data_IF_882270834499
#
_entry.id   IF_882270834499
#
_cell.length_a   1.000
_cell.length_b   1.000
_cell.length_c   1.000
_cell.angle_alpha   90.00
_cell.angle_beta   90.00
_cell.angle_gamma   90.00
#
_symmetry.space_group_name_H-M   'P 1'
#
loop_
_entity.id
_entity.type
_entity.pdbx_description
1 polymer ?
#
# COMPACT_ATOMS: atom_id res chain seq x y z
N UNK A 1 -27.49 31.18 10.19
CA UNK A 1 -27.45 30.17 8.31
C UNK A 1 -26.43 31.42 7.77
N UNK A 2 -24.86 30.94 7.99
CA UNK A 2 -24.18 31.33 7.16
C UNK A 2 -24.20 30.47 5.82
N UNK A 3 -24.14 30.99 4.29
CA UNK A 3 -24.21 29.91 3.39
C UNK A 3 -22.48 29.92 2.76
N UNK A 4 -22.25 28.81 2.49
CA UNK A 4 -20.51 28.07 2.20
C UNK A 4 -19.98 28.51 0.98
N UNK A 5 -20.95 29.39 0.40
CA UNK A 5 -20.34 30.13 -0.62
C UNK A 5 -19.33 31.11 -0.64
N UNK A 6 -19.16 31.62 0.92
CA UNK A 6 -17.78 32.57 1.19
C UNK A 6 -16.94 31.66 1.68
N UNK A 7 -16.01 31.06 0.92
CA UNK A 7 -14.64 30.33 0.98
C UNK A 7 -14.09 31.76 2.14
N UNK A 8 -13.77 31.27 3.14
CA UNK A 8 -13.74 31.58 4.31
C UNK A 8 -12.85 33.24 4.28
N UNK A 9 -12.03 33.56 3.15
CA UNK A 9 -11.50 34.50 2.56
C UNK A 9 -10.82 34.43 1.46
N UNK A 10 -10.37 35.62 0.92
CA UNK A 10 -9.98 36.12 -0.22
C UNK A 10 -8.60 35.18 -0.89
N UNK A 11 -8.03 35.34 0.21
CA UNK A 11 -6.86 34.11 0.60
C UNK A 11 -7.17 32.56 -0.51
N UNK A 12 -8.16 31.85 0.28
CA UNK A 12 -8.16 30.65 -0.67
C UNK A 12 -9.24 30.41 -1.99
N UNK A 13 -9.70 31.65 -2.12
CA UNK A 13 -10.38 32.04 -3.45
C UNK A 13 -9.15 32.46 -4.16
N UNK A 14 -8.16 33.06 -4.03
CA UNK A 14 -6.59 33.40 -5.05
C UNK A 14 -5.53 31.85 -4.79
N UNK A 15 -6.01 31.46 -3.80
CA UNK A 15 -4.96 30.36 -3.36
C UNK A 15 -5.47 28.75 -4.47
N UNK A 16 -6.76 28.35 -4.58
CA UNK A 16 -7.10 26.90 -4.59
C UNK A 16 -8.64 27.76 -5.49
N UNK A 17 -8.77 26.94 -6.96
CA UNK A 17 -9.74 27.02 -7.73
C UNK A 17 -10.70 25.74 -7.33
N UNK A 18 -11.70 25.49 -6.83
CA UNK A 18 -12.56 24.92 -6.69
C UNK A 18 -12.99 23.73 -7.96
N UNK A 19 -12.92 22.39 -7.64
CA UNK A 19 -12.73 21.05 -8.79
C UNK A 19 -14.33 20.96 -9.04
N UNK A 20 -15.23 20.32 -7.49
CA UNK A 20 -16.19 19.70 -7.17
C UNK A 20 -16.42 19.93 -5.47
N UNK A 21 -17.33 19.11 -5.22
CA UNK A 21 -17.48 18.77 -4.14
C UNK A 21 -17.47 17.44 -3.71
N UNK A 22 -17.54 16.85 -2.56
CA UNK A 22 -16.98 15.62 -2.48
C UNK A 22 -18.12 15.08 -1.57
N UNK A 23 -18.99 15.49 -1.15
CA UNK A 23 -20.09 15.09 0.10
C UNK A 23 -20.94 16.52 0.01
N UNK A 24 -22.40 15.92 0.19
CA UNK A 24 -23.62 16.55 -0.30
C UNK A 24 -24.27 17.77 0.39
N UNK A 25 -23.08 18.13 1.75
CA UNK A 25 -23.16 19.43 2.28
C UNK A 25 -22.58 20.16 1.96
N UNK A 26 -21.49 19.74 1.17
CA UNK A 26 -20.46 20.96 0.14
C UNK A 26 -19.81 21.35 1.41
N UNK A 27 -19.22 20.85 2.53
CA UNK A 27 -17.85 20.61 3.23
C UNK A 27 -16.30 20.37 3.09
N UNK A 28 -16.94 19.64 1.89
CA UNK A 28 -15.76 18.77 1.55
C UNK A 28 -15.39 18.72 -0.33
N UNK A 29 -14.73 19.62 -0.60
CA UNK A 29 -14.50 19.90 -1.73
C UNK A 29 -12.97 19.36 -1.92
N UNK A 30 -12.64 19.08 -3.50
CA UNK A 30 -11.35 19.29 -4.36
C UNK A 30 -11.37 20.20 -4.88
N UNK A 31 -10.17 20.39 -4.62
CA UNK A 31 -9.73 21.91 -5.30
C UNK A 31 -8.70 21.85 -6.05
N UNK A 32 -7.94 22.57 -6.62
CA UNK A 32 -7.01 22.74 -7.18
C UNK A 32 -5.76 23.82 -7.12
N UNK A 33 -5.02 23.74 -6.64
CA UNK A 33 -3.99 25.26 -6.53
C UNK A 33 -3.74 25.46 -7.18
N UNK A 34 -3.31 27.13 -7.47
CA UNK A 34 -3.31 28.05 -8.41
C UNK A 34 -1.78 28.24 -8.24
N UNK A 35 -0.67 27.35 -7.68
CA UNK A 35 0.30 27.64 -7.31
C UNK A 35 1.44 26.46 -8.14
N UNK A 36 0.69 25.25 -7.46
CA UNK A 36 1.82 23.85 -8.42
C UNK A 36 0.79 23.40 -9.14
N UNK A 37 -0.89 23.47 -9.69
CA UNK A 37 -1.51 23.31 -10.64
C UNK A 37 -2.24 21.60 -9.84
N UNK A 38 -1.38 20.85 -8.71
CA UNK A 38 -1.69 19.81 -7.66
C UNK A 38 -3.11 19.93 -7.12
N UNK A 39 -3.87 18.59 -6.88
CA UNK A 39 -5.34 18.31 -5.86
C UNK A 39 -4.91 18.46 -4.80
N UNK A 40 -5.92 18.74 -3.80
CA UNK A 40 -6.09 18.36 -2.69
C UNK A 40 -7.31 18.74 -2.51
N UNK A 41 -7.53 18.37 -1.35
CA UNK A 41 -9.02 18.38 -0.19
C UNK A 41 -9.02 19.34 0.59
N UNK A 42 -10.01 20.16 0.59
CA UNK A 42 -10.60 21.18 1.26
C UNK A 42 -11.64 21.00 2.50
N UNK A 43 -11.65 20.52 3.18
CA UNK A 43 -12.55 20.49 4.57
C UNK A 43 -12.96 21.55 5.22
N UNK A 44 -14.32 21.60 5.34
CA UNK A 44 -14.56 23.12 6.14
C UNK A 44 -15.63 21.92 7.76
N UNK A 45 -14.26 22.21 8.88
CA UNK A 45 -14.76 21.66 10.27
C UNK A 45 -15.48 22.42 11.19
N UNK A 46 -16.90 22.48 11.64
CA UNK A 46 -17.42 23.26 12.51
C UNK A 46 -17.71 22.54 13.80
N UNK A 47 -16.85 21.41 14.00
CA UNK A 47 -16.61 20.65 15.01
C UNK A 47 -15.08 19.96 15.13
N UNK A 48 -14.00 20.59 15.56
CA UNK A 48 -12.61 20.02 15.59
C UNK A 48 -12.02 20.61 16.91
N UNK A 49 -10.58 19.88 16.67
CA UNK A 49 -9.66 19.74 17.91
C UNK A 49 -8.52 20.20 16.90
N UNK A 50 -7.79 21.67 17.35
CA UNK A 50 -6.75 22.42 16.65
C UNK A 50 -5.48 21.65 16.73
N UNK A 51 -5.65 21.02 17.80
CA UNK A 51 -4.22 19.89 18.57
C UNK A 51 -3.93 19.23 17.90
N UNK A 52 -5.34 18.20 17.46
CA UNK A 52 -5.32 17.17 16.63
C UNK A 52 -4.76 16.89 15.34
N UNK A 53 -5.18 17.79 14.53
CA UNK A 53 -4.62 18.37 13.56
C UNK A 53 -3.49 19.36 13.23
N UNK A 54 -3.06 19.77 14.22
CA UNK A 54 -1.74 20.49 14.50
C UNK A 54 -0.72 19.45 14.47
N UNK A 55 -1.23 18.30 15.26
CA UNK A 55 -0.14 17.10 15.35
C UNK A 55 0.31 16.06 14.70
N UNK A 56 -0.80 15.65 13.69
CA UNK A 56 -1.19 15.25 12.30
C UNK A 56 0.15 15.91 11.32
N UNK A 57 -0.19 17.30 11.38
CA UNK A 57 0.45 18.11 10.43
C UNK A 57 2.04 18.29 10.89
N UNK A 58 2.41 18.28 12.27
CA UNK A 58 3.51 18.39 12.63
C UNK A 58 4.31 16.53 12.52
N UNK A 59 3.61 15.73 12.33
CA UNK A 59 3.99 14.41 13.01
C UNK A 59 3.30 13.64 11.40
N UNK A 60 3.35 13.42 10.32
CA UNK A 60 2.66 12.61 9.58
C UNK A 60 2.72 11.14 9.71
N UNK A 61 1.69 10.77 9.42
CA UNK A 61 1.54 8.98 9.64
C UNK A 61 1.43 8.43 8.25
N UNK A 62 2.30 7.68 7.91
CA UNK A 62 2.10 6.62 6.70
C UNK A 62 0.60 6.17 6.39
N UNK A 63 -0.02 6.65 5.13
CA UNK A 63 -2.04 5.70 5.50
C UNK A 63 -2.75 7.14 5.96
N UNK A 64 -2.05 8.10 6.65
CA UNK A 64 -2.89 9.52 6.30
C UNK A 64 -2.91 10.74 5.92
N UNK A 65 -3.64 11.07 5.05
CA UNK A 65 -3.63 12.24 4.22
C UNK A 65 -2.77 13.08 4.73
N UNK A 66 -1.78 13.95 3.91
CA UNK A 66 -0.90 15.02 4.97
C UNK A 66 -1.64 16.46 4.85
N UNK A 67 -1.72 16.69 5.74
CA UNK A 67 -2.42 17.90 6.30
C UNK A 67 -0.96 19.40 5.67
N UNK A 68 -1.69 19.97 5.11
CA UNK A 68 -0.53 21.26 4.39
C UNK A 68 -0.93 22.37 5.32
N UNK A 69 -2.31 22.95 5.33
CA UNK A 69 -2.41 24.06 5.87
C UNK A 69 -4.05 23.54 6.84
N UNK A 70 -3.69 25.06 8.01
CA UNK A 70 -5.02 24.87 8.98
C UNK A 70 -5.01 25.77 9.36
N UNK A 71 -6.27 26.45 8.18
CA UNK A 71 -7.00 27.72 9.05
C UNK A 71 -8.24 27.91 10.07
N UNK A 72 -7.93 28.35 10.67
CA UNK A 72 -9.19 29.00 11.63
C UNK A 72 -9.90 30.32 11.29
N UNK A 73 -11.23 30.04 11.09
CA UNK A 73 -12.02 31.18 10.12
C UNK A 73 -13.57 30.80 11.16
N UNK A 74 -14.17 32.16 11.45
CA UNK A 74 -15.56 32.14 11.77
C UNK A 74 -16.28 30.85 11.82
N UNK A 75 -16.22 30.26 10.23
CA UNK A 75 -17.33 29.22 10.16
C UNK A 75 -16.79 27.94 10.75
N UNK A 76 -15.46 27.89 11.20
CA UNK A 76 -14.61 26.68 11.97
C UNK A 76 -13.71 26.47 11.05
N UNK A 77 -12.66 25.07 11.23
CA UNK A 77 -11.53 25.29 10.81
C UNK A 77 -11.41 24.82 9.21
N UNK A 78 -10.72 25.63 8.54
CA UNK A 78 -10.26 25.02 7.23
C UNK A 78 -9.24 24.17 6.86
N UNK A 79 -9.28 23.46 6.66
CA UNK A 79 -7.98 21.88 6.74
C UNK A 79 -7.95 21.74 5.26
N UNK A 80 -6.78 21.74 4.60
CA UNK A 80 -6.25 21.35 3.28
C UNK A 80 -5.22 20.18 3.29
N UNK A 81 -5.69 19.44 2.86
CA UNK A 81 -5.24 18.06 2.48
C UNK A 81 -4.92 17.29 1.44
N UNK A 82 -4.24 16.56 1.39
CA UNK A 82 -4.14 15.37 0.26
C UNK A 82 -4.88 14.93 -0.53
N UNK A 83 -5.34 15.19 -1.51
CA UNK A 83 -6.62 14.07 -2.47
C UNK A 83 -6.11 12.59 -2.66
N UNK A 84 -6.38 11.95 -1.76
CA UNK A 84 -6.12 10.24 -2.64
C UNK A 84 -7.09 10.06 -3.51
N UNK A 85 -6.38 9.59 -5.00
CA UNK A 85 -7.00 9.26 -5.86
C UNK A 85 -7.19 7.86 -5.80
N UNK A 86 -8.49 6.91 -4.95
CA UNK A 86 -8.87 6.00 -4.58
C UNK A 86 -10.67 5.84 -4.32
N UNK A 87 -10.65 4.43 -4.10
CA UNK A 87 -12.48 3.82 -3.90
C UNK A 87 -12.25 3.61 -2.54
N UNK A 88 -13.20 4.40 -1.69
CA UNK A 88 -14.08 4.17 -0.80
C UNK A 88 -14.28 2.94 -0.41
N UNK A 89 -13.79 2.13 0.72
CA UNK A 89 -13.91 0.69 1.54
C UNK A 89 -15.36 0.32 1.52
N UNK A 90 -16.12 1.30 1.57
CA UNK A 90 -17.52 0.87 1.55
C UNK A 90 -17.99 0.60 0.04
N UNK A 91 -17.52 1.04 -0.88
CA UNK A 91 -17.60 0.81 -2.32
C UNK A 91 -17.05 -0.60 -3.22
N UNK A 92 -16.29 -1.38 -2.33
CA UNK A 92 -15.31 -2.05 -2.74
C UNK A 92 -16.06 -3.05 -3.17
N UNK A 93 -16.17 -3.97 -4.42
CA UNK A 93 -16.98 -4.80 -4.93
C UNK A 93 -15.80 -5.87 -4.71
N UNK A 94 -15.99 -7.94 -4.77
CA UNK A 94 -15.49 -8.20 -4.91
C UNK A 94 -14.45 -8.14 -6.39
N UNK A 95 -13.22 -8.58 -6.34
CA UNK A 95 -12.10 -8.19 -6.88
C UNK A 95 -11.76 -9.69 -7.95
N UNK A 96 -12.13 -9.92 -9.07
CA UNK A 96 -11.77 -11.10 -9.92
C UNK A 96 -10.39 -11.30 -9.65
N UNK A 97 -10.73 -12.97 -9.53
CA UNK A 97 -9.31 -13.85 -9.37
C UNK A 97 -8.09 -13.04 -8.27
N UNK A 98 -8.90 -12.30 -7.29
CA UNK A 98 -8.45 -12.25 -6.10
C UNK A 98 -9.22 -12.84 -4.76
N UNK A 99 -7.77 -13.55 -3.57
CA UNK A 99 -8.28 -13.84 -2.61
C UNK A 99 -8.86 -12.96 -1.82
N UNK A 100 -10.24 -12.76 -1.42
CA UNK A 100 -10.44 -12.15 -0.52
C UNK A 100 -10.84 -11.74 0.50
N UNK A 101 -10.15 -13.17 0.89
CA UNK A 101 -9.46 -13.85 2.69
C UNK A 101 -8.35 -13.50 2.71
N UNK A 102 -7.02 -13.56 1.71
CA UNK A 102 -5.87 -13.39 1.61
C UNK A 102 -5.46 -11.05 1.41
N UNK A 103 -6.59 -10.91 0.64
CA UNK A 103 -7.16 -9.28 0.38
C UNK A 103 -7.28 -8.87 2.57
N UNK A 104 -8.37 -9.29 2.95
CA UNK A 104 -8.50 -8.68 4.32
C UNK A 104 -7.52 -8.88 5.17
N UNK A 105 -7.17 -10.16 5.11
CA UNK A 105 -6.02 -10.32 6.18
C UNK A 105 -4.74 -9.02 5.63
N UNK A 106 -4.43 -8.82 4.87
CA UNK A 106 -3.56 -7.71 3.90
C UNK A 106 -4.03 -6.50 4.21
N UNK A 107 -5.20 -5.94 4.23
CA UNK A 107 -6.02 -4.65 4.07
C UNK A 107 -5.63 -4.57 5.77
N UNK A 108 -6.73 -5.79 6.78
CA UNK A 108 -6.54 -5.25 8.03
C UNK A 108 -4.91 -5.40 8.61
N UNK A 109 -3.74 -6.02 8.29
CA UNK A 109 -2.64 -5.59 8.93
C UNK A 109 -1.94 -4.28 8.41
N UNK A 110 -2.58 -3.76 7.21
CA UNK A 110 -2.05 -2.49 6.87
C UNK A 110 -2.70 -1.08 7.42
N UNK A 111 -4.01 -1.23 7.76
CA UNK A 111 -4.77 -0.62 8.42
C UNK A 111 -3.97 -0.78 10.50
N UNK A 112 -3.59 -1.77 10.71
CA UNK A 112 -3.07 -1.75 12.07
C UNK A 112 -1.63 -0.80 11.63
N UNK A 113 -0.99 -1.26 11.24
CA UNK A 113 0.11 -0.31 10.92
C UNK A 113 -0.33 1.66 10.84
N UNK A 114 -1.53 1.76 10.63
CA UNK A 114 -1.62 3.14 10.75
C UNK A 114 -2.26 3.64 11.67
N UNK A 115 -3.01 2.76 12.67
CA UNK A 115 -3.14 2.82 13.67
C UNK A 115 -2.19 2.96 15.13
N UNK A 116 -1.03 1.72 14.97
CA UNK A 116 0.31 2.43 15.47
C UNK A 116 1.51 3.03 15.46
N UNK A 117 1.00 3.69 14.13
CA UNK A 117 1.22 5.66 14.16
C UNK A 117 0.60 6.20 14.61
N UNK A 118 -0.80 6.71 14.92
CA UNK A 118 -1.10 7.15 15.64
C UNK A 118 -1.19 6.94 17.20
N UNK A 119 -1.28 5.96 17.61
CA UNK A 119 -1.39 5.53 18.77
C UNK A 119 -0.14 5.90 19.74
N UNK A 120 0.88 5.77 18.74
CA UNK A 120 2.66 5.96 19.15
C UNK A 120 2.47 7.68 19.42
N UNK A 121 1.90 8.51 18.89
CA UNK A 121 1.98 9.98 19.29
C UNK A 121 1.81 9.83 20.66
N UNK A 122 2.33 11.42 20.94
CA UNK A 122 1.74 11.79 22.64
C UNK A 122 1.53 13.15 22.73
N UNK A 123 0.03 12.65 22.78
CA UNK A 123 -0.43 11.63 23.59
C UNK A 123 -1.26 11.11 22.26
N UNK A 124 -1.66 9.73 22.79
CA UNK A 124 -2.07 8.85 21.70
C UNK A 124 -2.80 9.74 20.95
N UNK A 125 -3.32 9.89 19.30
CA UNK A 125 -4.49 9.89 18.94
C UNK A 125 -4.92 8.09 18.67
N UNK A 126 -6.10 8.75 19.19
CA UNK A 126 -7.61 7.75 19.08
C UNK A 126 -8.44 8.20 17.51
N UNK A 127 -8.51 7.41 17.28
CA UNK A 127 -9.38 7.65 15.68
C UNK A 127 -11.00 7.90 15.93
N UNK A 128 -11.31 7.00 16.45
CA UNK A 128 -12.69 6.48 17.04
C UNK A 128 -14.08 6.87 16.21
N UNK A 129 -13.45 6.53 14.75
CA UNK A 129 -15.02 6.72 13.87
C UNK A 129 -14.15 5.41 12.48
N UNK A 130 -13.39 4.62 13.17
CA UNK A 130 -13.32 3.73 11.87
C UNK A 130 -14.28 3.02 11.12
N UNK A 131 -14.34 3.02 10.15
CA UNK A 131 -15.39 2.62 9.27
C UNK A 131 -15.32 2.53 7.85
N UNK A 132 -15.92 1.58 7.24
CA UNK A 132 -15.95 1.52 5.61
C UNK A 132 -15.85 3.03 4.98
N UNK A 133 -16.50 3.81 5.41
CA UNK A 133 -16.83 5.02 4.85
C UNK A 133 -15.14 6.12 4.76
N UNK A 134 -14.69 6.11 6.19
CA UNK A 134 -13.45 6.55 6.59
C UNK A 134 -12.35 5.93 5.89
N UNK A 135 -12.16 5.05 4.93
CA UNK A 135 -11.12 4.46 4.24
C UNK A 135 -11.63 4.25 3.00
N UNK A 136 -10.13 4.44 2.51
CA UNK A 136 -9.90 5.08 1.04
C UNK A 136 -8.76 3.58 0.74
N UNK A 137 -9.32 3.15 -0.62
CA UNK A 137 -8.11 1.79 -1.21
C UNK A 137 -7.66 2.69 -2.22
N UNK A 138 -6.46 2.79 -2.35
CA UNK A 138 -5.80 3.48 -3.59
C UNK A 138 -4.52 2.70 -4.19
N UNK A 139 -4.04 2.42 -5.17
CA UNK A 139 -2.88 1.78 -5.54
C UNK A 139 -2.22 0.74 -5.02
N UNK A 140 -3.47 -0.07 -3.70
CA UNK A 140 -2.58 -1.68 -3.32
C UNK A 140 -2.26 -0.82 -1.74
N UNK A 141 -2.68 0.55 -1.35
CA UNK A 141 -2.22 0.97 -0.28
C UNK A 141 -3.88 0.96 0.34
N UNK A 142 -3.82 1.64 1.60
CA UNK A 142 -5.01 2.11 2.61
C UNK A 142 -5.01 2.99 3.07
N UNK A 143 -5.68 4.12 3.06
CA UNK A 143 -5.59 5.56 3.54
C UNK A 143 -6.97 6.06 4.17
N UNK A 144 -6.52 5.96 5.93
CA UNK A 144 -7.56 6.16 6.69
C UNK A 144 -7.54 8.05 6.80
N UNK A 145 -8.90 8.53 6.32
CA UNK A 145 -9.44 9.28 6.52
C UNK A 145 -10.34 10.41 7.58
N UNK A 146 -11.18 11.21 7.97
CA UNK A 146 -11.70 11.71 8.48
C UNK A 146 -11.50 11.72 10.25
N UNK A 147 -10.97 12.06 10.58
CA UNK A 147 -10.71 12.35 12.51
C UNK A 147 -11.82 12.89 12.77
N UNK A 148 -12.62 11.91 13.26
CA UNK A 148 -14.03 12.34 13.97
C UNK A 148 -13.62 12.84 15.52
N UNK A 149 -13.34 14.39 15.58
CA UNK A 149 -12.85 14.83 17.09
C UNK A 149 -14.17 15.03 17.60
N UNK A 150 -15.38 15.29 17.21
CA UNK A 150 -16.65 15.83 18.23
C UNK A 150 -16.94 14.96 19.24
N UNK A 151 -16.67 13.72 19.21
CA UNK A 151 -16.54 12.71 20.54
C UNK A 151 -15.60 13.25 21.83
N UNK A 152 -14.55 14.15 22.23
CA UNK A 152 -14.00 14.14 22.82
C UNK A 152 -14.67 15.64 23.80
N UNK A 153 -15.51 16.41 22.63
CA UNK A 153 -15.68 17.76 23.93
C UNK A 153 -17.16 17.32 24.02
N UNK A 154 -17.86 16.40 24.42
CA UNK A 154 -19.26 16.12 25.47
C UNK A 154 -18.28 15.72 26.90
N UNK A 155 -17.83 16.72 27.36
CA UNK A 155 -17.22 16.09 29.07
C UNK A 155 -18.37 16.50 29.88
N UNK A 156 -19.79 16.82 29.34
CA UNK A 156 -20.09 17.51 30.27
C UNK A 156 -21.79 17.11 29.47
N UNK A 157 -22.58 16.24 29.72
CA UNK A 157 -23.98 15.86 29.48
C UNK A 157 -24.42 15.72 28.35
N UNK A 158 -25.62 14.30 28.20
CA UNK A 158 -25.98 14.45 26.32
C UNK A 158 -25.70 13.48 26.08
N UNK A 159 -26.22 12.34 26.01
CA UNK A 159 -27.78 11.91 25.72
C UNK A 159 -28.21 12.77 24.38
N UNK A 160 -27.48 12.04 23.29
CA UNK A 160 -27.95 12.62 21.59
C UNK A 160 -27.23 12.44 20.14
N UNK A 161 -26.02 12.83 20.52
CA UNK A 161 -25.42 12.65 19.29
C UNK A 161 -24.76 11.58 18.89
N UNK A 162 -25.34 10.34 18.92
CA UNK A 162 -24.73 8.87 18.24
C UNK A 162 -25.74 9.49 16.90
N UNK A 163 -25.23 9.76 15.76
CA UNK A 163 -25.84 9.35 14.51
C UNK A 163 -25.95 8.11 14.33
N UNK A 164 -27.09 8.09 13.97
CA UNK A 164 -28.03 6.81 13.80
C UNK A 164 -26.93 5.62 12.77
N UNK A 165 -26.24 6.19 11.67
CA UNK A 165 -25.40 5.48 11.02
C UNK A 165 -24.55 4.71 11.84
N UNK A 166 -23.74 5.76 12.80
CA UNK A 166 -22.58 5.41 13.53
C UNK A 166 -22.12 3.73 13.81
N UNK A 167 -23.85 3.40 14.78
CA UNK A 167 -23.89 2.60 15.65
C UNK A 167 -23.02 1.45 15.47
N UNK A 168 -22.91 1.05 14.52
CA UNK A 168 -22.17 -0.95 14.34
C UNK A 168 -20.83 -0.72 14.38
N UNK A 169 -20.28 0.61 14.27
CA UNK A 169 -18.46 0.27 14.35
C UNK A 169 -18.29 1.11 15.56
N UNK A 170 -18.94 1.47 16.17
CA UNK A 170 -18.64 2.03 17.43
C UNK A 170 -18.45 1.17 18.31
N UNK A 171 -17.31 1.26 19.39
CA UNK A 171 -16.95 0.32 20.19
C UNK A 171 -18.29 0.58 21.76
N UNK A 172 -18.77 -0.06 22.83
CA UNK A 172 -19.64 -0.08 23.44
C UNK A 172 -18.95 1.03 24.67
N UNK A 173 -17.54 1.00 24.89
CA UNK A 173 -16.80 1.99 25.99
C UNK A 173 -17.31 3.67 25.57
N UNK A 174 -17.87 3.90 23.73
CA UNK A 174 -18.18 5.05 23.74
C UNK A 174 -19.88 5.67 23.63
N UNK A 175 -20.31 4.42 24.43
CA UNK A 175 -21.77 5.23 25.02
C UNK A 175 -21.87 5.57 25.91
N UNK A 176 -20.72 5.53 26.97
CA UNK A 176 -20.79 6.04 28.18
C UNK A 176 -19.95 5.30 29.31
N UNK A 177 -19.60 3.75 28.88
CA UNK A 177 -19.87 2.90 29.94
C UNK A 177 -17.93 2.75 30.26
N UNK A 178 -16.79 3.35 29.98
CA UNK A 178 -15.43 3.16 29.79
C UNK A 178 -14.69 4.52 29.23
N UNK A 179 -13.77 5.18 29.72
CA UNK A 179 -12.99 6.12 28.91
C UNK A 179 -12.54 5.03 27.68
N UNK A 180 -12.18 5.90 26.09
CA UNK A 180 -11.91 5.49 25.27
C UNK A 180 -10.42 5.45 25.37
N UNK A 181 -9.49 4.16 24.74
CA UNK A 181 -8.48 4.08 24.38
C UNK A 181 -7.81 3.28 23.11
N UNK A 182 -6.54 3.11 22.54
CA UNK A 182 -6.08 2.55 21.52
C UNK A 182 -6.54 0.90 21.53
N UNK A 183 -7.55 0.75 22.07
CA UNK A 183 -8.69 -0.63 21.95
C UNK A 183 -9.43 -0.39 21.79
N UNK A 184 -10.13 1.22 21.48
CA UNK A 184 -11.77 1.62 21.06
C UNK A 184 -11.50 1.79 18.91
N UNK A 185 -10.29 1.87 18.80
CA UNK A 185 -10.19 1.64 17.57
C UNK A 185 -9.56 0.57 17.19
N UNK A 186 -9.15 -0.56 17.48
CA UNK A 186 -9.32 -1.72 17.41
C UNK A 186 -10.55 -2.20 17.71
N UNK A 187 -11.40 -2.33 17.98
CA UNK A 187 -12.85 -2.51 18.09
C UNK A 187 -13.50 -1.83 16.64
N UNK A 188 -13.13 -0.75 16.32
CA UNK A 188 -13.99 0.17 14.97
C UNK A 188 -12.94 -0.99 13.79
N UNK A 189 -11.88 -1.30 13.52
CA UNK A 189 -11.38 -2.23 12.89
C UNK A 189 -11.93 -3.63 13.16
N UNK A 190 -12.32 -4.62 13.98
CA UNK A 190 -13.04 -6.05 14.19
C UNK A 190 -14.04 -5.53 13.21
N UNK A 191 -14.99 -4.18 13.66
CA UNK A 191 -16.57 -4.08 13.19
C UNK A 191 -16.42 -3.70 11.38
N UNK A 192 -15.47 -2.57 10.94
CA UNK A 192 -14.98 -3.14 9.78
C UNK A 192 -14.89 -4.09 8.91
N UNK A 193 -13.47 -5.30 9.85
CA UNK A 193 -13.75 -6.65 9.29
C UNK A 193 -14.46 -7.23 9.07
N UNK A 194 -15.63 -7.53 10.39
CA UNK A 194 -16.72 -8.27 10.04
C UNK A 194 -17.92 -7.47 9.06
N UNK A 195 -17.95 -6.25 8.59
CA UNK A 195 -18.58 -5.69 7.46
C UNK A 195 -18.03 -6.35 6.38
N UNK A 196 -16.83 -6.31 5.94
CA UNK A 196 -16.14 -6.81 4.96
C UNK A 196 -16.17 -8.80 5.02
N UNK A 197 -15.98 -9.43 6.07
CA UNK A 197 -16.01 -11.02 5.85
C UNK A 197 -17.90 -11.33 5.45
N UNK A 198 -18.32 -10.55 6.11
CA UNK A 198 -19.75 -10.83 5.43
C UNK A 198 -19.77 -10.46 4.20
N UNK A 199 -20.20 -8.97 3.52
CA UNK A 199 -19.69 -8.40 2.24
C UNK A 199 -19.21 -9.52 1.06
N UNK A 200 -18.22 -9.95 1.45
CA UNK A 200 -17.33 -10.98 0.70
C UNK A 200 -17.76 -12.33 0.61
N UNK A 201 -18.14 -12.98 2.01
CA UNK A 201 -18.72 -13.96 1.77
C UNK A 201 -18.16 -15.12 2.48
N UNK A 202 -17.17 -14.56 3.15
CA UNK A 202 -15.60 -15.22 3.50
C UNK A 202 -16.39 -16.36 4.64
N UNK A 203 -15.78 -17.80 4.41
CA UNK A 203 -16.11 -18.66 5.44
C UNK A 203 -14.78 -19.06 6.39
N UNK A 204 -13.76 -18.66 6.92
CA UNK A 204 -12.70 -18.71 7.81
C UNK A 204 -12.81 -18.50 9.25
N UNK A 205 -13.00 -19.80 9.68
CA UNK A 205 -13.33 -20.03 11.46
C UNK A 205 -11.78 -19.02 11.70
N UNK A 206 -10.77 -18.88 11.17
CA UNK A 206 -9.86 -18.25 11.97
C UNK A 206 -9.89 -17.02 12.02
N UNK A 207 -10.02 -16.22 10.76
CA UNK A 207 -10.73 -15.23 10.41
C UNK A 207 -12.05 -14.58 10.97
N UNK A 208 -12.88 -15.12 11.63
CA UNK A 208 -13.68 -15.14 12.03
C UNK A 208 -13.57 -14.75 13.61
N UNK A 209 -12.43 -15.68 14.26
CA UNK A 209 -12.19 -16.03 15.31
C UNK A 209 -11.29 -14.49 15.90
N UNK A 210 -10.49 -13.88 15.13
CA UNK A 210 -10.41 -12.66 15.19
C UNK A 210 -10.82 -11.35 15.30
N UNK A 211 -11.76 -11.42 14.46
CA UNK A 211 -12.74 -10.61 14.34
C UNK A 211 -13.34 -10.36 15.49
N UNK A 212 -14.02 -11.61 15.91
CA UNK A 212 -14.75 -11.56 17.65
C UNK A 212 -14.08 -11.36 18.35
N UNK A 213 -12.49 -11.18 18.68
CA UNK A 213 -11.59 -11.08 19.42
C UNK A 213 -12.00 -9.34 19.79
N UNK A 214 -11.21 -9.21 18.07
CA UNK A 214 -11.43 -7.65 18.06
C UNK A 214 -12.02 -6.57 18.72
N UNK A 215 -13.68 -7.58 18.23
CA UNK A 215 -14.76 -6.72 18.61
C UNK A 215 -15.29 -7.42 19.90
N UNK A 216 -14.56 -7.66 21.21
CA UNK A 216 -15.02 -8.46 22.14
C UNK A 216 -15.42 -7.11 23.12
N UNK A 217 -16.71 -7.14 23.67
CA UNK A 217 -17.29 -5.87 24.17
C UNK A 217 -16.47 -5.21 25.82
N UNK A 218 -15.85 -6.42 26.45
CA UNK A 218 -14.94 -5.73 27.57
C UNK A 218 -13.38 -5.53 26.59
N UNK A 219 -13.39 -4.64 26.63
CA UNK A 219 -11.71 -4.01 26.22
C UNK A 219 -10.73 -4.52 26.60
N UNK A 220 -10.55 -5.16 28.20
CA UNK A 220 -9.55 -6.26 28.38
C UNK A 220 -9.16 -7.51 27.70
N UNK A 221 -10.61 -8.19 26.97
CA UNK A 221 -10.66 -9.33 26.07
C UNK A 221 -10.08 -9.33 24.89
N UNK A 222 -9.82 -7.59 24.46
CA UNK A 222 -9.51 -7.34 22.98
C UNK A 222 -7.96 -7.67 22.75
N UNK A 223 -7.55 -7.33 21.55
CA UNK A 223 -6.11 -7.14 21.53
C UNK A 223 -5.04 -5.73 22.36
N UNK A 224 -4.41 -6.16 22.72
CA UNK A 224 -3.82 -5.13 23.67
C UNK A 224 -3.59 -3.78 23.03
N UNK A 225 -2.98 -4.04 21.49
CA UNK A 225 -2.98 -2.47 20.81
C UNK A 225 -2.73 -2.78 19.08
N UNK A 226 -2.90 -2.15 18.45
CA UNK A 226 -2.51 -3.05 16.92
C UNK A 226 -1.86 -3.42 16.24
N UNK A 227 -0.53 -3.65 17.30
CA UNK A 227 0.46 -4.26 16.95
C UNK A 227 0.51 -5.61 17.36
N UNK A 228 -0.30 -6.17 18.37
CA UNK A 228 -1.04 -7.38 18.99
C UNK A 228 -1.75 -8.20 17.28
N UNK A 229 -2.64 -7.46 17.30
CA UNK A 229 -3.96 -7.54 16.27
C UNK A 229 -3.21 -7.65 14.88
N UNK A 230 -2.40 -6.93 14.48
CA UNK A 230 -1.53 -7.04 12.90
C UNK A 230 -0.52 -8.54 13.14
N UNK A 231 -0.25 -9.38 13.95
CA UNK A 231 0.81 -10.34 14.05
C UNK A 231 -0.49 -11.44 14.26
N UNK A 232 -1.26 -11.49 15.01
CA UNK A 232 -2.32 -12.26 15.05
C UNK A 232 -2.96 -12.49 13.63
N UNK A 233 -3.55 -11.64 12.79
CA UNK A 233 -4.13 -11.40 11.25
C UNK A 233 -2.87 -12.17 10.33
N UNK A 234 -1.69 -12.08 10.69
CA UNK A 234 -0.89 -12.02 9.97
C UNK A 234 0.06 -13.91 10.15
N UNK A 235 -0.22 -14.10 11.25
CA UNK A 235 0.15 -15.59 11.59
C UNK A 235 -0.69 -16.91 11.24
N UNK A 236 0.28 -17.52 10.36
CA UNK A 236 -0.03 -18.71 9.64
C UNK A 236 -0.19 -19.52 10.67
N UNK A 237 0.22 -19.16 11.66
CA UNK A 237 0.75 -20.97 12.44
C UNK A 237 -0.57 -21.19 13.49
N UNK A 238 -1.25 -20.15 13.80
CA UNK A 238 -2.55 -20.57 14.81
C UNK A 238 -3.35 -21.82 14.50
N UNK A 239 -3.33 -22.40 13.04
CA UNK A 239 -3.88 -23.85 12.59
C UNK A 239 -2.40 -25.24 13.43
N UNK A 240 -1.68 -24.89 13.70
CA UNK A 240 -0.46 -25.73 13.91
C UNK A 240 -0.65 -25.65 15.15
N UNK A 241 -0.75 -25.01 16.21
CA UNK A 241 -0.62 -24.63 17.55
C UNK A 241 -2.16 -25.29 17.60
N UNK A 242 -3.00 -25.33 17.17
CA UNK A 242 -4.82 -25.88 17.49
C UNK A 242 -4.97 -27.43 16.89
N UNK A 243 -3.94 -27.43 16.14
CA UNK A 243 -4.32 -28.87 15.22
C UNK A 243 -3.24 -29.51 16.45
N UNK A 244 -2.54 -29.42 17.10
CA UNK A 244 -1.33 -29.60 17.77
C UNK A 244 -1.99 -30.00 18.98
N UNK A 245 -2.62 -29.49 19.76
CA UNK A 245 -3.85 -29.67 21.22
C UNK A 245 -4.34 -30.11 20.60
N UNK A 246 -5.17 -30.15 19.72
CA UNK A 246 -5.76 -31.33 19.49
C UNK A 246 -5.72 -32.83 19.50
N UNK A 247 -4.20 -33.04 19.12
CA UNK A 247 -3.31 -34.43 18.62
C UNK A 247 -2.53 -34.56 20.44
N UNK A 248 -2.00 -33.57 21.12
CA UNK A 248 -1.32 -33.46 22.37
C UNK A 248 -1.39 -34.22 23.23
N UNK A 249 -3.47 -34.30 23.54
CA UNK A 249 -3.68 -35.42 24.08
C UNK A 249 -3.62 -36.91 24.53
N UNK A 250 -2.83 -37.33 23.29
CA UNK A 250 -2.60 -39.11 23.18
C UNK A 250 -1.57 -39.73 23.18
N UNK A 251 -0.27 -38.73 23.19
CA UNK A 251 1.30 -38.98 23.51
C UNK A 251 2.32 -38.31 23.64
N UNK A 252 2.09 -38.27 24.97
CA UNK A 252 2.95 -37.83 25.94
C UNK A 252 3.80 -38.62 26.41
N UNK A 253 4.91 -39.39 25.78
CA UNK A 253 6.17 -39.38 26.47
C UNK A 253 7.02 -39.52 25.06
N UNK A 254 8.28 -38.75 25.01
CA UNK A 254 9.84 -39.17 24.80
C UNK A 254 10.20 -37.95 23.98
N UNK A 255 11.30 -37.52 24.94
CA UNK A 255 12.53 -36.53 24.50
C UNK A 255 12.65 -35.49 23.42
N UNK A 256 12.99 -34.63 24.42
CA UNK A 256 14.14 -34.06 24.28
C UNK A 256 14.65 -32.87 23.39
N UNK A 257 14.78 -31.73 23.88
CA UNK A 257 16.07 -30.86 23.23
C UNK A 257 16.25 -29.98 22.29
N UNK A 258 16.25 -28.91 22.25
CA UNK A 258 16.56 -28.00 21.05
C UNK A 258 16.31 -27.89 19.95
N UNK A 259 16.45 -26.39 19.32
CA UNK A 259 17.87 -25.19 19.46
C UNK A 259 17.14 -24.33 18.37
N UNK A 260 17.35 -22.76 18.92
CA UNK A 260 17.85 -22.04 17.94
C UNK A 260 16.95 -21.14 16.76
N UNK A 261 15.96 -20.17 16.89
CA UNK A 261 15.94 -18.91 16.27
C UNK A 261 16.69 -18.68 14.86
N UNK A 262 15.25 -18.36 14.44
CA UNK A 262 15.68 -17.31 12.76
C UNK A 262 14.94 -16.45 12.88
N UNK A 263 14.79 -14.93 13.06
CA UNK A 263 13.95 -13.89 13.64
C UNK A 263 14.62 -13.03 11.56
N UNK A 264 15.25 -13.24 11.03
CA UNK A 264 15.90 -12.62 9.76
C UNK A 264 15.38 -13.06 8.34
N UNK A 265 14.94 -13.85 8.05
CA UNK A 265 14.27 -14.68 6.75
C UNK A 265 13.71 -13.83 5.63
N UNK A 266 12.70 -12.65 6.01
CA UNK A 266 11.69 -12.22 5.41
C UNK A 266 12.31 -10.58 4.50
N UNK A 267 13.68 -9.76 4.70
CA UNK A 267 13.86 -8.68 4.31
C UNK A 267 14.46 -9.29 2.61
N UNK A 268 15.51 -10.23 2.59
CA UNK A 268 15.99 -10.95 1.74
C UNK A 268 15.45 -11.05 0.18
N UNK A 269 13.69 -10.97 0.50
CA UNK A 269 13.06 -11.69 -0.85
C UNK A 269 12.65 -10.29 -1.82
N UNK A 270 12.40 -8.83 -1.35
CA UNK A 270 12.21 -7.55 -2.21
C UNK A 270 12.74 -7.63 -3.04
N UNK A 271 13.85 -7.93 -3.47
CA UNK A 271 15.08 -7.57 -4.26
C UNK A 271 15.67 -9.11 -5.04
N UNK A 272 14.68 -10.16 -4.90
CA UNK A 272 15.38 -11.51 -5.37
C UNK A 272 14.65 -11.48 -7.34
N UNK A 273 15.81 -11.50 -7.91
CA UNK A 273 15.26 -12.05 -9.24
C UNK A 273 13.84 -12.73 -9.30
N UNK A 274 13.78 -12.86 -10.76
CA UNK A 274 12.13 -13.62 -11.25
C UNK A 274 12.47 -15.05 -10.88
N UNK A 275 11.32 -15.69 -10.49
CA UNK A 275 11.56 -16.64 -10.50
C UNK A 275 12.09 -17.15 -9.03
N UNK A 276 13.06 -16.54 -8.12
CA UNK A 276 13.47 -16.65 -6.76
C UNK A 276 13.03 -15.63 -6.10
N UNK A 277 12.15 -15.43 -5.70
CA UNK A 277 11.10 -14.32 -4.77
C UNK A 277 10.01 -15.16 -4.11
N UNK A 278 9.51 -16.54 -4.76
CA UNK A 278 8.80 -17.83 -3.61
C UNK A 278 9.79 -18.22 -3.00
N UNK A 279 9.40 -18.51 -2.22
CA UNK A 279 10.02 -20.05 -0.82
C UNK A 279 9.93 -21.49 -1.85
N UNK A 280 9.44 -21.59 -2.63
CA UNK A 280 9.21 -22.77 -3.49
C UNK A 280 10.18 -22.96 -4.41
N UNK A 281 10.96 -23.98 -4.21
CA UNK A 281 12.18 -24.89 -4.55
C UNK A 281 12.07 -25.29 -5.78
N UNK A 282 10.83 -25.85 -6.21
CA UNK A 282 10.45 -25.51 -7.75
C UNK A 282 10.53 -24.46 -8.56
N UNK A 283 10.06 -23.61 -7.94
CA UNK A 283 9.84 -22.21 -9.08
C UNK A 283 11.75 -21.49 -9.29
N UNK A 284 12.50 -22.05 -7.82
CA UNK A 284 13.84 -21.77 -7.93
C UNK A 284 14.83 -22.81 -9.17
N UNK A 285 14.45 -23.99 -9.12
CA UNK A 285 14.67 -25.01 -9.95
C UNK A 285 14.79 -24.87 -11.24
N UNK A 286 13.57 -24.14 -11.73
CA UNK A 286 12.97 -24.02 -12.89
C UNK A 286 13.64 -22.56 -13.46
N UNK A 287 14.06 -21.61 -12.37
CA UNK A 287 14.72 -20.27 -13.15
C UNK A 287 15.99 -20.33 -12.67
N UNK A 288 16.42 -21.02 -11.93
CA UNK A 288 18.34 -21.28 -12.29
C UNK A 288 18.99 -21.39 -13.70
N UNK A 289 18.18 -22.35 -14.61
CA UNK A 289 19.14 -22.21 -15.81
C UNK A 289 18.88 -20.98 -16.69
N UNK A 290 18.17 -20.22 -16.68
CA UNK A 290 17.82 -18.99 -16.95
C UNK A 290 19.28 -17.83 -16.87
N UNK A 291 19.53 -18.25 -15.25
CA UNK A 291 20.51 -16.84 -15.08
C UNK A 291 21.96 -17.73 -15.45
N UNK A 292 21.94 -19.30 -15.02
CA UNK A 292 23.26 -19.61 -15.59
C UNK A 292 23.72 -19.42 -16.78
N UNK A 293 22.44 -19.63 -17.49
CA UNK A 293 22.92 -19.31 -19.22
C UNK A 293 23.27 -17.64 -19.46
N UNK A 294 22.79 -16.80 -18.89
CA UNK A 294 23.30 -15.37 -19.09
C UNK A 294 24.80 -15.46 -18.80
N UNK A 295 25.13 -16.02 -17.24
CA UNK A 295 26.76 -15.88 -17.31
C UNK A 295 27.20 -16.75 -17.92
N UNK A 296 26.98 -17.89 -18.37
CA UNK A 296 27.75 -18.60 -19.37
C UNK A 296 27.70 -17.77 -21.04
N UNK A 297 26.96 -16.85 -21.55
CA UNK A 297 26.64 -15.48 -22.14
C UNK A 297 28.10 -14.95 -21.97
N UNK A 298 28.08 -14.39 -20.82
CA UNK A 298 29.15 -13.14 -20.48
C UNK A 298 30.33 -14.05 -20.36
N UNK A 299 30.57 -14.84 -20.14
CA UNK A 299 32.41 -15.97 -20.93
C UNK A 299 32.39 -16.53 -22.01
N UNK A 300 31.26 -16.68 -22.35
CA UNK A 300 31.94 -17.58 -23.57
C UNK A 300 31.51 -16.88 -25.01
N UNK A 301 31.18 -15.35 -24.87
CA UNK A 301 30.70 -14.57 -25.79
C UNK A 301 31.91 -13.87 -27.10
N UNK A 302 31.79 -14.44 -27.81
CA UNK A 302 33.20 -14.14 -28.92
C UNK A 302 32.55 -13.05 -30.10
N UNK A 303 32.96 -11.75 -30.48
CA UNK A 303 32.72 -10.75 -31.40
C UNK A 303 33.11 -11.52 -32.74
N UNK A 304 33.57 -12.79 -33.29
CA UNK A 304 33.34 -12.67 -34.96
C UNK A 304 35.20 -12.43 -35.12
N UNK A 305 35.40 -12.35 -36.21
CA UNK A 305 36.93 -12.03 -36.35
C UNK A 305 37.22 -10.82 -36.41
N UNK A 306 37.73 -10.09 -35.13
CA UNK A 306 38.24 -9.02 -34.80
C UNK A 306 39.38 -8.94 -35.43
N UNK A 307 39.89 -7.80 -35.91
CA UNK A 307 41.19 -7.35 -36.43
C UNK A 307 42.12 -7.16 -35.21
N UNK A 308 41.77 -7.04 -33.61
CA UNK A 308 42.62 -6.70 -32.91
C UNK A 308 43.36 -8.08 -32.27
N UNK A 309 44.62 -8.25 -31.43
CA UNK A 309 45.03 -9.58 -30.95
C UNK A 309 45.79 -9.10 -29.55
N UNK A 310 45.48 -9.92 -29.33
CA UNK A 310 45.81 -9.68 -27.29
C UNK A 310 44.95 -9.45 -26.21
N UNK A 311 45.06 -8.48 -25.65
CA UNK A 311 44.13 -7.25 -24.23
C UNK A 311 42.99 -6.93 -24.95
N UNK A 312 43.10 -6.00 -25.79
CA UNK A 312 42.07 -5.23 -26.74
C UNK A 312 40.97 -6.27 -27.39
N UNK A 313 41.15 -7.50 -28.03
CA UNK A 313 40.19 -8.15 -28.41
C UNK A 313 39.51 -8.99 -27.17
N UNK A 314 39.98 -9.08 -26.33
CA UNK A 314 39.28 -9.98 -24.92
C UNK A 314 38.50 -8.66 -24.55
N UNK A 315 38.97 -7.35 -24.36
CA UNK A 315 38.07 -6.34 -23.55
C UNK A 315 36.96 -6.48 -25.29
N UNK A 316 36.93 -6.08 -25.87
CA UNK A 316 35.89 -5.75 -27.31
C UNK A 316 35.35 -7.50 -26.86
N UNK A 317 35.60 -8.82 -27.19
CA UNK A 317 34.61 -9.58 -26.56
C UNK A 317 33.46 -9.43 -24.99
N UNK A 318 34.53 -9.42 -24.22
CA UNK A 318 34.20 -8.89 -22.54
C UNK A 318 32.88 -7.87 -22.84
N UNK A 319 32.65 -6.64 -23.47
CA UNK A 319 32.01 -5.43 -23.49
C UNK A 319 30.70 -5.81 -24.42
N UNK A 320 31.30 -6.85 -25.54
CA UNK A 320 30.02 -7.19 -26.08
C UNK A 320 29.07 -8.24 -25.49
N UNK A 321 29.74 -8.86 -24.81
CA UNK A 321 29.00 -10.13 -23.72
C UNK A 321 28.50 -9.19 -22.94
N UNK A 322 29.02 -7.82 -21.96
CA UNK A 322 28.06 -7.41 -20.92
C UNK A 322 27.01 -6.56 -21.83
N UNK A 323 26.99 -6.19 -23.05
CA UNK A 323 26.25 -5.55 -23.25
C UNK A 323 25.17 -6.49 -23.89
N UNK A 324 25.43 -7.44 -24.41
CA UNK A 324 24.04 -8.50 -24.19
C UNK A 324 23.54 -9.12 -23.16
N UNK A 325 24.30 -8.92 -21.86
CA UNK A 325 23.68 -9.85 -20.86
C UNK A 325 23.00 -8.67 -20.31
N UNK A 326 22.94 -7.41 -20.09
CA UNK A 326 22.48 -6.31 -19.96
C UNK A 326 21.12 -5.71 -20.37
N UNK A 327 21.02 -6.28 -21.71
CA UNK A 327 20.34 -6.19 -22.73
C UNK A 327 18.99 -7.04 -22.16
N UNK A 328 19.47 -8.46 -22.02
CA UNK A 328 18.63 -9.71 -21.76
C UNK A 328 18.01 -9.90 -20.42
N UNK A 329 18.98 -9.78 -19.36
CA UNK A 329 18.15 -9.15 -17.85
C UNK A 329 17.35 -8.07 -18.16
N UNK A 330 17.57 -7.40 -18.75
CA UNK A 330 16.52 -5.85 -18.57
C UNK A 330 15.44 -6.25 -19.03
N UNK A 331 15.42 -7.06 -20.74
CA UNK A 331 14.00 -7.93 -21.02
C UNK A 331 13.59 -8.53 -19.90
N UNK A 332 14.08 -9.49 -19.06
CA UNK A 332 13.49 -10.19 -18.21
C UNK A 332 12.79 -10.04 -17.15
N UNK A 333 13.71 -8.60 -16.38
CA UNK A 333 13.07 -7.83 -16.00
C UNK A 333 11.94 -7.12 -15.95
N UNK A 334 11.84 -6.37 -17.45
CA UNK A 334 10.96 -5.74 -17.88
C UNK A 334 9.29 -6.72 -17.88
N UNK A 335 9.07 -7.73 -18.57
CA UNK A 335 8.48 -8.60 -19.14
C UNK A 335 7.89 -9.92 -17.87
N UNK A 336 8.78 -9.92 -16.61
CA UNK A 336 7.91 -10.29 -15.37
C UNK A 336 7.62 -9.13 -14.34
N UNK A 337 7.61 -7.73 -14.76
CA UNK A 337 7.32 -6.50 -14.38
C UNK A 337 8.04 -6.45 -12.69
N UNK A 338 9.00 -6.29 -12.82
CA UNK A 338 10.18 -6.41 -11.85
C UNK A 338 10.01 -5.15 -10.87
N UNK A 339 9.67 -5.37 -9.58
CA UNK A 339 9.65 -3.73 -9.04
C UNK A 339 8.78 -3.04 -9.14
N UNK A 340 7.64 -3.29 -10.30
CA UNK A 340 6.19 -2.77 -10.69
C UNK A 340 6.26 -1.95 -12.16
N UNK A 341 7.75 -1.95 -12.68
CA UNK A 341 8.71 -0.64 -13.37
C UNK A 341 7.48 -0.70 -14.73
N UNK A 342 6.82 -2.23 -14.93
CA UNK A 342 5.95 -1.80 -16.74
C UNK A 342 4.59 -1.89 -16.06
N UNK A 343 4.07 -2.62 -14.73
CA UNK A 343 2.80 -1.80 -14.79
C UNK A 343 2.59 -0.41 -13.79
N UNK A 344 4.03 0.89 -13.51
CA UNK A 344 3.88 2.04 -13.40
C UNK A 344 3.71 2.48 -14.98
N UNK A 345 4.65 1.90 -16.09
CA UNK A 345 4.05 2.86 -17.35
C UNK A 345 3.08 2.05 -17.76
N UNK A 346 2.34 1.43 -17.96
CA UNK A 346 1.13 0.75 -18.57
C UNK A 346 0.00 1.78 -17.76
N UNK A 347 0.34 2.09 -16.29
CA UNK A 347 -0.29 2.69 -15.87
C UNK A 347 -1.20 4.35 -15.86
N UNK A 348 0.10 4.90 -16.76
CA UNK A 348 0.07 6.62 -17.51
C UNK A 348 -0.41 6.17 -18.68
N UNK A 349 -0.82 5.02 -19.26
CA UNK A 349 -1.36 4.76 -20.71
C UNK A 349 -2.86 4.47 -20.80
N UNK A 350 -3.55 4.47 -19.34
CA UNK A 350 -4.79 4.18 -18.93
C UNK A 350 -5.25 2.70 -19.79
N UNK A 351 -4.61 1.97 -20.40
CA UNK A 351 -4.69 0.84 -20.35
C UNK A 351 -5.89 -0.46 -20.20
N UNK A 352 -6.25 0.12 -18.40
CA UNK A 352 -6.89 -0.89 -17.74
C UNK A 352 -8.28 -0.92 -18.20
N UNK A 353 -8.34 0.40 -18.57
CA UNK A 353 -10.27 0.22 -19.36
C UNK A 353 -10.39 0.05 -20.66
N UNK A 354 -9.38 -0.43 -21.35
CA UNK A 354 -9.90 -0.75 -22.57
C UNK A 354 -10.02 -2.61 -23.01
N UNK A 355 -10.39 -2.74 -23.94
CA UNK A 355 -11.06 -4.40 -24.10
C UNK A 355 -9.62 -5.39 -23.91
N UNK A 356 -9.47 -6.53 -23.50
CA UNK A 356 -8.45 -7.43 -23.83
C UNK A 356 -7.77 -7.08 -24.67
N UNK A 357 -8.35 -7.80 -26.09
CA UNK A 357 -7.76 -7.58 -27.09
C UNK A 357 -6.65 -6.39 -27.82
N UNK A 358 -7.41 -5.33 -27.05
CA UNK A 358 -6.56 -3.73 -27.18
C UNK A 358 -5.44 -3.57 -25.96
N UNK A 359 -5.81 -4.49 -24.99
CA UNK A 359 -4.49 -4.56 -23.98
C UNK A 359 -3.30 -5.31 -24.20
N UNK A 360 -3.59 -6.94 -24.87
CA UNK A 360 -2.68 -7.40 -25.16
C UNK A 360 -2.02 -6.52 -27.01
N UNK A 361 -2.72 -6.20 -27.75
CA UNK A 361 -2.22 -5.49 -28.67
C UNK A 361 -1.11 -4.32 -28.60
N UNK A 362 -1.54 -3.31 -27.19
CA UNK A 362 -0.49 -2.20 -27.05
C UNK A 362 0.76 -3.03 -26.39
N UNK A 363 0.41 -3.79 -24.97
CA UNK A 363 1.88 -4.63 -25.09
C UNK A 363 2.26 -5.38 -25.59
N UNK A 364 2.26 -6.09 -26.54
CA UNK A 364 3.08 -6.50 -27.94
C UNK A 364 3.35 -5.23 -28.16
N UNK A 365 2.75 -4.56 -28.82
CA UNK A 365 3.56 -2.84 -29.21
C UNK A 365 4.64 -2.47 -28.43
N UNK A 366 4.47 -2.50 -27.38
CA UNK A 366 5.18 -1.45 -26.40
C UNK A 366 6.88 -2.61 -25.97
N UNK A 367 6.37 -3.64 -25.86
CA UNK A 367 7.33 -4.69 -25.51
C UNK A 367 8.21 -4.86 -27.12
N UNK A 368 7.61 -4.53 -28.33
CA UNK A 368 8.21 -4.72 -29.65
C UNK A 368 8.95 -3.32 -29.99
N UNK A 369 8.48 -2.56 -29.44
CA UNK A 369 9.04 -0.83 -29.49
C UNK A 369 10.13 -0.70 -28.22
N UNK A 370 10.37 -1.45 -27.14
CA UNK A 370 11.14 -2.05 -26.32
C UNK A 370 12.52 -2.34 -26.68
N UNK A 371 12.26 -3.67 -27.40
CA UNK A 371 13.40 -4.27 -28.03
C UNK A 371 13.66 -3.96 -29.62
N UNK A 372 12.80 -2.85 -30.40
CA UNK A 372 13.60 -1.73 -31.21
C UNK A 372 14.16 -1.07 -30.91
N UNK A 373 14.17 -0.53 -29.35
CA UNK A 373 15.24 0.76 -28.61
C UNK A 373 16.00 -0.07 -28.16
N UNK A 374 15.99 -1.03 -27.76
CA UNK A 374 17.38 -1.87 -27.23
C UNK A 374 18.57 -1.74 -28.61
N UNK A 375 18.00 -2.79 -29.49
CA UNK A 375 19.06 -3.04 -31.11
C UNK A 375 18.97 -1.15 -31.17
N UNK A 376 18.84 -0.17 -31.29
CA UNK A 376 18.60 0.79 -31.97
C UNK A 376 20.40 1.27 -31.05
N UNK A 377 19.56 0.99 -29.77
CA UNK A 377 21.14 1.57 -28.57
C UNK A 377 22.08 0.45 -29.06
N UNK A 378 21.84 -0.39 -28.99
CA UNK A 378 22.89 -1.77 -29.49
C UNK A 378 23.47 -1.05 -30.62
N UNK A 379 23.15 -1.05 -31.67
CA UNK A 379 23.74 -0.68 -33.15
C UNK A 379 24.63 1.06 -32.82
N UNK A 380 24.09 1.83 -32.25
CA UNK A 380 24.57 2.96 -31.92
C UNK A 380 25.96 2.47 -30.69
N UNK A 381 25.83 1.64 -29.89
CA UNK A 381 27.00 1.77 -29.22
C UNK A 381 28.13 0.74 -29.56
N UNK A 382 27.45 -0.47 -30.58
CA UNK A 382 28.12 -1.00 -31.58
C UNK A 382 29.09 0.24 -32.87
N UNK A 383 28.08 0.89 -33.55
CA UNK A 383 28.78 2.47 -34.25
C UNK A 383 29.50 3.13 -33.31
N UNK A 384 29.71 2.99 -32.01
CA UNK A 384 30.30 4.24 -31.16
C UNK A 384 31.79 3.85 -30.73
N UNK A 385 31.57 2.10 -30.44
CA UNK A 385 32.71 1.64 -30.90
C UNK A 385 33.69 1.25 -31.82
N UNK A 386 33.33 1.05 -33.16
CA UNK A 386 33.39 0.81 -34.06
C UNK A 386 34.13 1.75 -35.10
N UNK A 387 32.86 3.14 -34.80
CA UNK A 387 33.18 4.40 -35.79
C UNK A 387 34.30 5.09 -34.93
N UNK A 388 34.79 4.86 -33.56
CA UNK A 388 35.77 5.57 -32.94
C UNK A 388 37.46 5.28 -33.95
N UNK A 389 37.72 3.95 -34.80
CA UNK A 389 38.52 3.41 -34.86
C UNK A 389 38.65 4.09 -36.76
N UNK A 390 37.69 4.94 -36.77
CA UNK A 390 37.96 5.48 -38.42
C UNK A 390 38.34 6.87 -38.13
N UNK A 391 38.14 7.38 -36.84
CA UNK A 391 38.60 8.59 -36.21
C UNK A 391 39.88 8.76 -35.43
N UNK A 392 40.50 7.50 -35.46
CA UNK A 392 41.97 7.97 -34.85
C UNK A 392 42.93 6.61 -35.34
N UNK A 393 42.38 6.37 -36.54
CA UNK A 393 43.13 5.71 -37.90
C UNK A 393 44.44 7.13 -38.52
N UNK A 394 45.20 7.84 -37.76
CA UNK A 394 46.51 8.46 -37.97
C UNK A 394 47.67 8.21 -37.09
#
# INVERSE_FOLDING_TARGET
MSDIRDLPTEYFKNAYTLVRYLDKNERVSLVRSNIDDSLYVLKVLEHYDLDIYSRIKKSPVDGVPKVYELVPTDAGLVVVEDYIDGVRLDQIDKLPGVNMEDWMITFGANMCDILSGLHKLTPPIIHRDIKPQNIIVAEGDVYLIDFNISREYTGTQGKDTLIMGTREYAAPEQYGFLESDVRTDIYGLGATLRYLYEKFDISSDRLNSVIERAMAFDPEKRYKDAYELKKTLLSKSLLQKSMLQSKNNTRINKDSVSKTSIDGEKKYYKYAPPGFRHVNILHMLIASPVYIFLVYILYDFKMGDNHFDGFEARLYDFMGGLSLFLIIIFIILFTADYLGVRSSLFKRIRLADKPLVLRILCTLIVDALLVAFILVVFVIVAIMIFGAENLTGH
#
